data_IF_681318328058
#
_entry.id   IF_681318328058
#
_cell.length_a   1.000
_cell.length_b   1.000
_cell.length_c   1.000
_cell.angle_alpha   90.00
_cell.angle_beta   90.00
_cell.angle_gamma   90.00
#
_symmetry.space_group_name_H-M   'P 1'
#
loop_
_entity.id
_entity.type
_entity.pdbx_description
1 polymer ?
#
# COMPACT_ATOMS: atom_id res chain seq x y z
N UNK A 1 -28.19 -7.55 72.89
CA UNK A 1 -28.01 -8.54 71.72
C UNK A 1 -28.16 -7.75 70.17
N UNK A 2 -26.97 -7.80 69.82
CA UNK A 2 -26.46 -6.72 68.58
C UNK A 2 -26.59 -7.81 67.44
N UNK A 3 -27.87 -7.84 66.41
CA UNK A 3 -27.22 -8.47 65.29
C UNK A 3 -26.96 -7.35 64.25
N UNK A 4 -25.06 -7.78 63.90
CA UNK A 4 -24.66 -6.80 62.75
C UNK A 4 -24.80 -7.83 61.42
N UNK A 5 -25.92 -6.84 60.66
CA UNK A 5 -25.96 -6.93 59.76
C UNK A 5 -24.66 -6.69 58.10
N UNK A 6 -24.09 -8.10 57.72
CA UNK A 6 -23.08 -7.78 57.07
C UNK A 6 -23.59 -7.18 56.12
N UNK A 7 -23.89 -6.30 55.25
CA UNK A 7 -23.98 -5.98 53.95
C UNK A 7 -22.62 -5.87 52.85
N UNK A 8 -23.13 -7.20 52.43
CA UNK A 8 -21.46 -7.63 51.54
C UNK A 8 -22.31 -6.54 50.58
N UNK A 9 -21.52 -5.42 49.72
CA UNK A 9 -21.24 -5.07 48.31
C UNK A 9 -20.44 -5.72 47.87
N UNK A 10 -21.52 -6.49 46.92
CA UNK A 10 -20.70 -7.04 45.17
C UNK A 10 -20.25 -5.68 44.57
N UNK A 11 -19.09 -5.16 44.67
CA UNK A 11 -18.48 -4.18 43.31
C UNK A 11 -18.86 -4.97 41.95
N UNK A 12 -19.70 -4.89 40.82
CA UNK A 12 -19.54 -5.92 39.57
C UNK A 12 -18.70 -4.38 38.80
N UNK A 13 -17.21 -4.84 39.10
CA UNK A 13 -16.35 -4.24 38.13
C UNK A 13 -17.34 -4.53 36.74
N UNK A 14 -17.88 -3.82 35.93
CA UNK A 14 -18.12 -3.74 34.58
C UNK A 14 -16.79 -3.58 33.61
N UNK A 15 -15.74 -4.07 33.77
CA UNK A 15 -14.69 -4.63 32.65
C UNK A 15 -15.30 -3.71 31.03
N UNK A 16 -15.47 -2.24 30.91
CA UNK A 16 -15.36 -1.83 29.55
C UNK A 16 -13.83 -2.56 29.24
N UNK A 17 -14.08 -3.86 28.08
CA UNK A 17 -12.71 -3.96 27.32
C UNK A 17 -13.36 -3.16 25.96
N UNK A 18 -12.69 -1.67 26.57
CA UNK A 18 -12.29 -0.87 24.88
C UNK A 18 -11.33 -1.66 24.05
N UNK A 19 -11.88 -2.63 23.17
CA UNK A 19 -10.78 -3.46 22.03
C UNK A 19 -10.00 -2.76 21.33
N UNK A 20 -8.85 -3.52 20.97
CA UNK A 20 -7.79 -3.33 19.82
C UNK A 20 -8.35 -2.78 18.89
N UNK A 21 -9.59 -2.42 17.80
CA UNK A 21 -9.67 -2.29 16.50
C UNK A 21 -8.65 -1.39 16.15
N UNK A 22 -8.23 -0.25 16.60
CA UNK A 22 -7.52 0.37 16.30
C UNK A 22 -5.69 0.05 15.88
N UNK A 23 -5.31 -0.88 16.69
CA UNK A 23 -4.57 -1.72 16.87
C UNK A 23 -4.11 -2.37 15.64
N UNK A 24 -5.12 -3.17 15.44
CA UNK A 24 -5.31 -4.22 14.14
C UNK A 24 -5.02 -3.23 12.58
N UNK A 25 -5.31 -2.07 12.68
CA UNK A 25 -5.31 -1.43 11.18
C UNK A 25 -4.01 -0.52 11.33
N UNK A 26 -3.51 -0.46 11.85
CA UNK A 26 -2.01 0.40 12.57
C UNK A 26 -1.08 -0.58 12.26
N UNK A 27 -1.52 -1.55 12.60
CA UNK A 27 -0.04 -2.87 12.11
C UNK A 27 -0.43 -3.60 10.67
N UNK A 28 -1.35 -3.47 10.35
CA UNK A 28 -1.47 -3.29 9.03
C UNK A 28 -1.05 -3.08 8.27
N UNK A 29 -1.11 -1.54 8.34
CA UNK A 29 -0.36 -0.34 7.69
C UNK A 29 1.06 -0.30 7.81
N UNK A 30 1.94 -0.89 8.83
CA UNK A 30 3.13 -0.79 8.89
C UNK A 30 3.64 -2.19 8.20
N UNK A 31 3.05 -3.17 8.16
CA UNK A 31 3.15 -4.28 7.54
C UNK A 31 3.00 -4.10 6.06
N UNK A 32 2.45 -3.72 5.92
CA UNK A 32 1.94 -2.84 4.00
C UNK A 32 3.26 -1.95 3.91
N UNK A 33 3.86 -1.10 4.86
CA UNK A 33 5.12 -0.12 4.48
C UNK A 33 6.05 -1.19 4.39
N UNK A 34 6.39 -2.06 5.18
CA UNK A 34 7.87 -2.76 5.19
C UNK A 34 7.65 -3.37 4.12
N UNK A 35 6.63 -4.59 3.39
CA UNK A 35 6.49 -5.03 2.54
C UNK A 35 7.01 -4.17 1.45
N UNK A 36 6.66 -3.00 0.85
CA UNK A 36 6.78 -2.23 0.00
C UNK A 36 8.39 -1.61 0.21
N UNK A 37 8.55 -1.49 0.83
CA UNK A 37 10.03 -1.00 1.74
C UNK A 37 11.07 -2.42 1.43
N UNK A 38 10.94 -3.48 1.70
CA UNK A 38 11.41 -4.82 1.40
C UNK A 38 11.84 -4.58 -0.52
N UNK A 39 10.61 -4.30 -0.83
CA UNK A 39 10.24 -5.01 -2.65
C UNK A 39 11.14 -3.62 -3.22
N UNK A 40 11.39 -2.26 -2.84
CA UNK A 40 11.93 -1.04 -3.57
C UNK A 40 12.62 -1.09 -4.29
N UNK A 41 13.66 -1.93 -3.30
CA UNK A 41 14.79 -1.84 -4.57
C UNK A 41 15.39 -2.95 -5.41
N UNK A 42 14.30 -4.13 -5.31
CA UNK A 42 14.04 -5.23 -6.52
C UNK A 42 13.27 -4.17 -7.43
N UNK A 43 12.35 -3.46 -7.52
CA UNK A 43 11.07 -2.67 -8.19
C UNK A 43 12.78 -1.56 -9.03
N UNK A 44 13.05 -0.64 -7.76
CA UNK A 44 14.51 0.10 -9.12
C UNK A 44 15.11 -0.48 -9.78
N UNK A 45 15.77 -1.96 -9.89
CA UNK A 45 17.10 -2.53 -10.24
C UNK A 45 15.75 -2.62 -11.94
N UNK A 46 14.91 -3.22 -11.90
CA UNK A 46 14.12 -3.54 -12.71
C UNK A 46 13.48 -2.08 -13.84
N UNK A 47 13.28 -1.14 -12.84
CA UNK A 47 13.27 0.18 -13.81
C UNK A 47 14.56 0.51 -14.07
N UNK A 48 15.45 0.81 -13.47
CA UNK A 48 17.22 0.98 -14.20
C UNK A 48 16.79 -0.04 -15.71
N UNK A 49 16.81 -0.90 -15.35
CA UNK A 49 17.38 -2.53 -16.48
C UNK A 49 16.26 -2.29 -17.36
N UNK A 50 15.10 -1.20 -17.23
CA UNK A 50 14.05 -1.35 -18.78
C UNK A 50 13.14 -2.24 -18.97
N UNK A 51 13.14 -3.08 -17.57
CA UNK A 51 12.13 -4.46 -17.35
C UNK A 51 11.00 -4.04 -16.96
N UNK A 52 10.71 -2.74 -16.16
CA UNK A 52 9.49 -2.66 -15.46
C UNK A 52 9.59 -0.99 -15.96
N UNK A 53 8.20 0.04 -15.63
CA UNK A 53 8.40 1.12 -15.69
C UNK A 53 7.53 1.31 -14.92
N UNK A 54 6.76 2.71 -14.61
CA UNK A 54 6.20 3.13 -14.07
C UNK A 54 4.66 3.88 -14.81
N UNK A 55 3.52 3.61 -14.65
CA UNK A 55 1.99 4.20 -15.64
C UNK A 55 1.38 5.10 -15.02
N UNK A 56 0.93 6.09 -15.68
CA UNK A 56 0.01 6.98 -15.23
C UNK A 56 -1.24 6.72 -14.35
N UNK A 57 -1.27 5.65 -14.69
CA UNK A 57 -2.62 5.01 -13.19
C UNK A 57 -2.05 4.68 -11.86
N UNK A 58 -0.65 4.91 -11.32
CA UNK A 58 -0.05 4.77 -10.27
C UNK A 58 0.80 3.44 -9.84
N UNK A 59 0.46 2.60 -10.73
CA UNK A 59 0.85 1.14 -10.71
C UNK A 59 2.25 1.03 -11.81
N UNK A 60 2.85 -0.37 -11.40
CA UNK A 60 4.36 -0.62 -12.12
C UNK A 60 3.27 -1.58 -13.38
N UNK A 61 4.79 -1.60 -14.61
CA UNK A 61 4.05 -2.80 -15.20
C UNK A 61 5.59 -3.07 -16.34
N UNK A 62 5.39 -4.33 -16.73
CA UNK A 62 6.43 -4.47 -17.63
C UNK A 62 6.13 -4.06 -18.74
N UNK A 63 7.33 -3.24 -19.78
CA UNK A 63 7.74 -2.74 -20.64
C UNK A 63 7.39 -3.81 -22.04
N UNK A 64 8.24 -4.79 -21.92
CA UNK A 64 7.44 -5.37 -22.27
C UNK A 64 6.63 -6.43 -22.09
N UNK A 65 5.22 -6.62 -22.29
CA UNK A 65 4.14 -7.59 -22.10
C UNK A 65 4.10 -8.69 -22.45
N UNK A 66 5.22 -9.46 -23.44
CA UNK A 66 5.64 -10.92 -23.83
C UNK A 66 6.31 -11.38 -23.34
N UNK A 67 7.49 -10.54 -22.25
CA UNK A 67 8.29 -10.95 -21.21
C UNK A 67 8.04 -12.53 -20.62
N UNK A 68 9.44 -13.29 -20.33
CA UNK A 68 8.74 -14.70 -20.13
C UNK A 68 9.49 -14.57 -18.46
N UNK A 69 10.16 -13.33 -17.83
CA UNK A 69 10.35 -13.02 -16.72
C UNK A 69 9.56 -13.38 -16.17
N UNK A 70 9.27 -14.61 -15.57
CA UNK A 70 8.22 -14.93 -14.18
C UNK A 70 8.61 -14.07 -13.09
N UNK A 71 10.25 -14.22 -12.61
CA UNK A 71 10.40 -13.11 -11.33
C UNK A 71 9.86 -12.02 -11.71
N UNK A 72 10.25 -11.13 -12.47
CA UNK A 72 9.79 -9.75 -12.67
C UNK A 72 8.04 -9.69 -12.86
N UNK A 73 7.20 -10.46 -13.48
CA UNK A 73 6.23 -10.59 -13.27
C UNK A 73 5.55 -10.83 -11.78
N UNK A 74 6.13 -11.92 -10.94
CA UNK A 74 5.58 -11.97 -9.84
C UNK A 74 6.05 -10.36 -8.84
N UNK A 75 7.28 -9.95 -8.98
CA UNK A 75 7.20 -8.68 -8.51
C UNK A 75 6.39 -8.01 -8.55
N UNK A 76 6.13 -7.61 -10.31
CA UNK A 76 4.95 -6.32 -10.71
C UNK A 76 3.65 -6.72 -9.86
N UNK A 77 3.02 -8.33 -9.91
CA UNK A 77 1.83 -8.58 -8.97
C UNK A 77 1.74 -7.85 -7.82
N UNK A 78 3.18 -8.35 -6.95
CA UNK A 78 2.94 -8.37 -5.94
C UNK A 78 3.34 -6.81 -5.45
N UNK A 79 4.10 -6.17 -5.96
CA UNK A 79 3.96 -4.91 -6.16
C UNK A 79 2.86 -3.90 -5.97
N UNK A 80 2.33 -4.32 -7.46
CA UNK A 80 0.70 -3.72 -7.73
C UNK A 80 -0.43 -4.01 -6.28
N UNK A 81 -0.40 -5.18 -5.98
CA UNK A 81 -1.42 -5.50 -4.88
C UNK A 81 -1.15 -5.15 -3.80
N UNK A 82 0.06 -4.72 -3.39
CA UNK A 82 0.23 -3.77 -2.23
C UNK A 82 0.27 -2.03 -2.27
N UNK A 83 0.34 -1.81 -3.72
CA UNK A 83 -0.06 -0.50 -4.16
C UNK A 83 -1.59 0.00 -3.81
N UNK A 84 -2.07 -1.25 -4.43
CA UNK A 84 -3.85 -1.08 -4.37
C UNK A 84 -4.26 -0.94 -3.03
N UNK A 85 -3.52 -1.57 -1.90
CA UNK A 85 -3.98 -1.67 -0.99
C UNK A 85 -3.48 -0.04 -0.10
N UNK A 86 -2.59 -0.32 -0.15
CA UNK A 86 -2.06 1.46 0.41
C UNK A 86 -3.05 2.69 -0.22
N UNK A 87 -3.44 2.40 -1.62
CA UNK A 87 -4.47 3.54 -2.14
C UNK A 87 -5.84 3.43 -1.74
N UNK A 88 -6.30 2.29 -1.11
CA UNK A 88 -7.09 2.28 -0.38
C UNK A 88 -7.54 2.66 1.01
N UNK A 89 -6.77 2.50 1.70
CA UNK A 89 -6.27 3.27 2.67
C UNK A 89 -6.63 4.63 2.65
N UNK A 90 -5.64 5.20 1.68
CA UNK A 90 -5.98 6.29 1.70
C UNK A 90 -6.74 7.26 1.34
N UNK A 91 -7.56 6.53 0.52
CA UNK A 91 -8.95 6.76 -0.09
C UNK A 91 -9.96 6.91 1.19
N UNK A 92 -9.85 5.72 1.73
CA UNK A 92 -10.99 5.94 2.76
C UNK A 92 -10.81 6.47 3.76
N UNK A 93 -9.25 7.12 4.09
CA UNK A 93 -8.73 8.05 4.99
C UNK A 93 -9.67 9.75 4.66
N UNK A 94 -9.28 9.76 3.23
CA UNK A 94 -9.44 11.04 2.51
C UNK A 94 -10.93 10.99 2.29
N UNK A 95 -11.57 9.93 1.81
CA UNK A 95 -12.93 10.21 1.51
C UNK A 95 -12.71 10.61 -0.10
N UNK A 96 -12.15 10.05 -0.53
CA UNK A 96 -12.12 10.14 -2.08
C UNK A 96 -11.73 8.52 -2.79
N UNK A 97 -12.14 8.75 -4.27
CA UNK A 97 -11.87 7.34 -4.97
C UNK A 97 -10.55 6.87 -4.84
N UNK A 98 -10.10 5.37 -5.00
CA UNK A 98 -8.76 4.78 -5.37
C UNK A 98 -8.41 5.26 -6.46
N UNK A 99 -8.76 5.41 -7.42
CA UNK A 99 -8.05 5.69 -8.74
C UNK A 99 -7.56 7.28 -8.42
N UNK A 100 -8.68 8.41 -8.06
CA UNK A 100 -7.87 9.58 -7.63
C UNK A 100 -7.24 9.31 -6.75
N UNK A 101 -6.59 9.15 -6.15
CA UNK A 101 -5.42 8.53 -4.98
C UNK A 101 -4.20 7.86 -6.18
N UNK A 102 -4.50 6.95 -6.78
CA UNK A 102 -3.68 6.16 -7.24
C UNK A 102 -2.93 7.23 -8.97
N UNK A 103 -4.01 8.04 -9.32
CA UNK A 103 -3.59 8.79 -10.32
C UNK A 103 -2.36 9.96 -10.00
N UNK A 104 -2.55 10.32 -8.40
CA UNK A 104 -2.14 11.54 -7.58
C UNK A 104 -0.72 10.73 -7.30
N UNK A 105 -0.57 8.93 -6.94
CA UNK A 105 0.39 8.37 -6.94
C UNK A 105 1.27 8.68 -8.07
N UNK A 106 0.68 7.97 -9.42
CA UNK A 106 1.30 7.75 -10.93
C UNK A 106 2.09 9.08 -11.25
N UNK A 107 1.13 10.21 -11.10
CA UNK A 107 2.05 11.72 -11.07
C UNK A 107 3.15 12.17 -10.01
N UNK A 108 3.21 11.83 -9.02
CA UNK A 108 4.63 11.73 -8.32
C UNK A 108 5.83 10.86 -8.70
N UNK A 109 5.47 9.10 -9.39
CA UNK A 109 6.31 8.67 -9.70
C UNK A 109 6.48 8.82 -11.01
N UNK A 110 6.18 9.58 -11.94
CA UNK A 110 6.72 10.31 -13.13
C UNK A 110 7.40 11.09 -12.84
N UNK A 111 7.35 11.86 -11.99
CA UNK A 111 7.95 13.52 -11.64
C UNK A 111 9.59 12.86 -10.89
N UNK A 112 9.51 11.80 -10.09
CA UNK A 112 10.66 10.78 -9.25
C UNK A 112 11.78 10.66 -10.04
N UNK A 113 11.00 10.22 -11.34
CA UNK A 113 11.82 8.45 -12.29
C UNK A 113 12.79 9.56 -12.73
N UNK A 114 13.97 8.87 -12.58
CA UNK A 114 15.26 8.70 -13.01
C UNK A 114 15.21 8.82 -14.60
N UNK A 115 16.43 9.48 -15.49
CA UNK A 115 16.11 9.52 -16.91
C UNK A 115 16.47 8.69 -16.95
N UNK A 116 15.86 7.90 -18.23
CA UNK A 116 15.98 6.28 -18.94
C UNK A 116 15.13 5.21 -18.36
N UNK A 117 14.25 6.03 -17.27
CA UNK A 117 13.48 4.88 -16.99
C UNK A 117 11.94 5.31 -17.70
N UNK A 118 11.62 3.91 -18.23
CA UNK A 118 10.09 4.06 -18.83
C UNK A 118 9.03 4.46 -17.98
N UNK A 119 8.26 5.35 -19.09
CA UNK A 119 7.00 5.72 -18.13
C UNK A 119 5.41 5.53 -19.36
N UNK A 120 4.54 5.17 -18.97
CA UNK A 120 3.53 4.59 -19.70
C UNK A 120 2.73 5.60 -19.35
N UNK A 121 2.09 6.51 -20.56
CA UNK A 121 1.50 7.94 -20.99
C UNK A 121 -0.47 7.18 -20.68
N UNK A 122 -0.98 8.20 -20.65
CA UNK A 122 -2.38 8.10 -20.66
C UNK A 122 -2.64 7.44 -22.22
N UNK A 123 -1.97 7.30 -23.13
CA UNK A 123 -2.36 7.22 -24.34
C UNK A 123 -1.63 5.91 -24.44
N UNK A 124 -1.24 5.28 -23.74
CA UNK A 124 -0.79 3.67 -23.20
C UNK A 124 0.40 2.79 -23.86
N UNK A 125 1.09 4.55 -24.24
CA UNK A 125 2.71 4.25 -24.86
C UNK A 125 3.67 4.32 -23.85
N UNK A 126 5.01 3.77 -23.93
CA UNK A 126 5.90 3.80 -23.60
C UNK A 126 7.20 4.90 -23.76
N UNK A 127 7.51 5.33 -23.08
CA UNK A 127 8.40 6.67 -23.16
C UNK A 127 9.24 6.58 -21.88
N UNK A 128 11.11 6.53 -22.50
CA UNK A 128 11.75 6.79 -21.70
C UNK A 128 11.78 8.74 -20.84
N UNK A 129 11.97 8.81 -19.95
CA UNK A 129 12.26 9.85 -19.24
C UNK A 129 13.48 10.52 -20.00
N UNK A 130 13.42 11.72 -20.39
CA UNK A 130 14.74 12.83 -20.48
C UNK A 130 15.18 13.49 -19.56
#
# INVERSE_FOLDING_TARGET
>A
MNYMTRRSFVVTLLGLALLPCLALGASREEELKKRLAERFPKIAALKTAGTVGETHEGYVALVDEKSKDKDAKELVEKENEDRKEAYQIIADKEKVTVEKVAERAGKRAFEKAKPGEYLKGADGKWKKKE
#
